data_IF_620491766595
#
_entry.id   IF_620491766595
#
_cell.length_a   1.000
_cell.length_b   1.000
_cell.length_c   1.000
_cell.angle_alpha   90.00
_cell.angle_beta   90.00
_cell.angle_gamma   90.00
#
_symmetry.space_group_name_H-M   'P 1'
#
loop_
_entity.id
_entity.type
_entity.pdbx_description
1 polymer ?
#
# COMPACT_ATOMS: atom_id res chain seq x y z
N UNK A 1 -8.64 -1.48 1.45
CA UNK A 1 -7.77 0.02 2.14
C UNK A 1 -9.41 -0.32 3.45
N UNK A 2 -9.20 -0.39 4.17
CA UNK A 2 -9.95 -0.18 5.83
C UNK A 2 -9.19 0.89 6.55
N UNK A 3 -9.75 2.07 6.67
CA UNK A 3 -8.99 3.21 7.96
C UNK A 3 -10.40 2.72 9.04
N UNK A 4 -9.50 2.28 9.97
CA UNK A 4 -10.40 2.32 11.09
C UNK A 4 -10.83 3.53 11.76
N UNK A 5 -11.59 4.32 12.19
CA UNK A 5 -12.32 5.26 12.71
C UNK A 5 -11.80 5.76 14.61
N UNK A 6 -11.06 6.26 15.07
CA UNK A 6 -10.90 6.27 16.11
C UNK A 6 -11.80 6.52 16.93
N UNK A 7 -11.61 6.88 18.60
CA UNK A 7 -12.92 7.16 19.56
C UNK A 7 -14.27 8.02 18.89
N UNK A 8 -13.97 9.23 18.20
CA UNK A 8 -14.49 10.22 17.54
C UNK A 8 -14.95 10.47 16.53
N UNK A 9 -14.83 8.56 15.70
CA UNK A 9 -15.58 8.54 13.99
C UNK A 9 -14.62 9.16 13.42
N UNK A 10 -12.89 9.76 13.33
CA UNK A 10 -12.40 10.15 12.85
C UNK A 10 -11.50 9.12 12.09
N UNK A 11 -11.53 9.22 10.67
CA UNK A 11 -10.70 8.02 9.38
C UNK A 11 -9.22 9.08 9.37
N UNK A 12 -8.31 8.43 9.49
CA UNK A 12 -7.03 8.84 8.60
C UNK A 12 -6.15 8.45 7.77
N UNK A 13 -5.94 8.68 6.78
CA UNK A 13 -5.27 8.03 5.37
C UNK A 13 -3.98 8.92 4.98
N UNK A 14 -2.85 8.56 4.55
CA UNK A 14 -2.00 8.65 4.29
C UNK A 14 -1.72 8.75 3.03
N UNK A 15 -1.55 9.35 2.01
CA UNK A 15 -1.45 9.60 0.57
C UNK A 15 -0.01 10.06 0.53
N UNK A 16 0.53 8.81 -0.21
CA UNK A 16 2.39 8.50 -0.43
C UNK A 16 2.51 8.72 -2.00
N UNK A 17 3.48 9.08 -2.27
CA UNK A 17 4.32 9.02 -3.50
C UNK A 17 4.98 8.09 -2.97
N UNK A 18 5.47 7.04 -3.87
CA UNK A 18 5.79 5.26 -4.00
C UNK A 18 6.28 5.66 -5.44
N UNK A 19 8.00 5.23 -4.87
CA UNK A 19 8.72 4.30 -6.15
C UNK A 19 8.15 2.51 -6.22
N UNK A 20 7.98 2.66 -7.06
CA UNK A 20 7.60 1.29 -7.69
C UNK A 20 8.65 0.27 -7.98
N UNK A 21 9.72 1.18 -8.98
CA UNK A 21 10.81 0.38 -9.92
C UNK A 21 10.06 -1.06 -10.63
N UNK A 22 10.41 -1.81 -10.51
CA UNK A 22 10.39 -2.77 -11.50
C UNK A 22 8.91 -3.87 -10.21
N UNK A 23 8.23 -4.03 -11.15
CA UNK A 23 7.21 -4.78 -10.65
C UNK A 23 6.80 -6.30 -10.42
N UNK A 24 7.02 -6.98 -9.42
CA UNK A 24 6.46 -8.54 -9.84
C UNK A 24 5.05 -8.66 -9.52
N UNK A 25 4.54 -9.41 -10.11
CA UNK A 25 3.07 -10.16 -9.92
C UNK A 25 3.36 -10.86 -8.41
N UNK A 26 2.42 -10.22 -7.77
CA UNK A 26 2.57 -11.74 -6.16
C UNK A 26 1.27 -12.33 -6.51
N UNK A 27 1.10 -13.69 -6.05
CA UNK A 27 -0.05 -14.45 -6.74
C UNK A 27 -0.55 -14.65 -5.25
N UNK A 28 -2.04 -14.83 -5.37
CA UNK A 28 -2.79 -15.06 -4.12
C UNK A 28 -2.30 -16.05 -3.37
N UNK A 29 -2.32 -15.43 -2.09
CA UNK A 29 -1.84 -16.73 -0.92
C UNK A 29 -0.28 -16.50 -1.20
N UNK A 30 0.26 -16.29 -1.18
CA UNK A 30 2.02 -15.55 -1.66
C UNK A 30 2.21 -15.62 -0.30
N UNK A 31 3.27 -16.34 0.20
CA UNK A 31 4.16 -16.31 1.49
C UNK A 31 5.28 -15.47 1.47
N UNK A 32 5.46 -14.93 0.31
CA UNK A 32 6.80 -13.02 -0.05
C UNK A 32 6.42 -12.71 0.80
N UNK A 33 7.67 -12.12 1.75
CA UNK A 33 8.27 -10.92 2.46
C UNK A 33 9.24 -10.13 2.02
N UNK A 34 9.90 -10.65 0.75
CA UNK A 34 10.64 -9.52 0.13
C UNK A 34 10.70 -10.55 -1.49
N UNK A 35 11.07 -9.24 -2.06
CA UNK A 35 11.58 -10.02 -3.52
C UNK A 35 11.82 -11.02 -4.10
N UNK A 36 10.95 -11.32 -5.28
CA UNK A 36 11.26 -12.87 -5.30
C UNK A 36 12.87 -13.05 -6.63
N UNK A 37 13.32 -12.28 -6.92
CA UNK A 37 14.91 -11.69 -7.30
C UNK A 37 15.00 -10.21 -7.06
N UNK A 38 16.62 -10.03 -7.20
CA UNK A 38 17.17 -9.02 -7.03
C UNK A 38 16.76 -8.03 -8.21
N UNK A 39 16.09 -8.50 -9.38
CA UNK A 39 15.56 -7.61 -10.20
C UNK A 39 13.97 -6.84 -9.80
N UNK A 40 13.37 -6.93 -8.69
CA UNK A 40 12.01 -6.26 -8.60
C UNK A 40 12.08 -5.52 -7.25
N UNK A 41 11.59 -4.33 -7.12
CA UNK A 41 11.44 -3.57 -6.19
C UNK A 41 10.47 -3.12 -5.62
N UNK A 42 9.06 -3.78 -5.89
CA UNK A 42 7.88 -4.04 -5.71
C UNK A 42 6.76 -4.92 -5.97
N UNK A 43 6.00 -5.31 -5.39
CA UNK A 43 4.98 -6.37 -6.23
C UNK A 43 3.40 -5.17 -5.90
N UNK A 44 2.53 -6.23 -7.33
CA UNK A 44 1.47 -5.87 -7.39
C UNK A 44 0.69 -7.19 -7.39
N UNK A 45 -0.91 -7.28 -6.87
CA UNK A 45 -1.74 -8.32 -7.05
C UNK A 45 -2.30 -8.22 -8.67
N UNK A 46 -2.05 -7.67 -9.21
CA UNK A 46 -2.04 -7.65 -11.41
C UNK A 46 -1.53 -6.57 -11.96
N UNK A 47 -0.55 -6.38 -12.78
CA UNK A 47 -0.03 -6.00 -13.56
C UNK A 47 -0.68 -4.94 -14.33
N UNK A 48 -1.89 -5.44 -15.05
CA UNK A 48 -2.48 -4.88 -15.43
C UNK A 48 -3.57 -3.85 -14.86
N UNK A 49 -4.00 -4.08 -13.97
CA UNK A 49 -5.28 -3.28 -13.47
C UNK A 49 -4.98 -3.27 -11.61
N UNK A 50 -3.72 -3.21 -11.29
CA UNK A 50 -3.44 -3.15 -9.82
C UNK A 50 -3.89 -2.70 -9.51
N UNK A 51 -5.27 -2.97 -8.08
CA UNK A 51 -5.43 -2.11 -7.20
C UNK A 51 -4.60 -2.09 -5.68
N UNK A 52 -3.69 -2.98 -5.62
CA UNK A 52 -2.83 -3.04 -4.48
C UNK A 52 -1.24 -3.19 -4.58
N UNK A 53 -0.47 -2.02 -4.47
CA UNK A 53 0.98 -2.23 -3.97
C UNK A 53 1.25 -2.93 -3.04
N UNK A 54 2.25 -3.24 -2.97
CA UNK A 54 3.29 -4.43 -1.96
C UNK A 54 4.96 -3.28 -1.73
N UNK A 55 5.33 -2.82 -1.20
CA UNK A 55 6.70 -2.72 -1.09
C UNK A 55 7.05 -3.17 0.14
N UNK A 56 8.64 -3.63 -0.37
CA UNK A 56 8.94 -4.42 0.53
C UNK A 56 9.39 -3.89 1.84
N UNK A 57 9.72 -4.58 2.77
CA UNK A 57 10.10 -3.76 4.15
C UNK A 57 11.50 -3.34 4.01
N UNK A 58 12.54 -3.55 3.43
CA UNK A 58 14.04 -3.33 3.23
C UNK A 58 13.72 -1.86 2.01
N UNK A 59 12.81 -1.66 1.28
CA UNK A 59 12.22 -0.51 1.01
C UNK A 59 11.51 0.53 1.75
N UNK A 60 10.89 0.02 2.57
CA UNK A 60 9.54 0.40 3.44
C UNK A 60 10.49 2.70 2.97
N UNK A 61 11.76 2.84 4.13
CA UNK A 61 11.74 4.39 4.02
C UNK A 61 12.72 4.93 3.17
N UNK A 62 12.78 4.46 1.96
CA UNK A 62 13.48 4.68 0.67
C UNK A 62 12.63 5.01 -0.28
N UNK A 63 11.61 3.92 -0.30
CA UNK A 63 10.72 4.24 -1.26
C UNK A 63 9.05 4.90 -1.01
N UNK A 64 8.88 5.30 0.01
CA UNK A 64 7.73 5.33 0.27
C UNK A 64 7.63 7.13 1.26
N UNK A 65 7.30 8.22 0.57
CA UNK A 65 7.32 9.53 0.78
C UNK A 65 5.83 9.59 1.18
N UNK A 66 5.54 9.80 2.50
CA UNK A 66 4.24 10.37 2.77
C UNK A 66 3.61 11.70 2.59
N UNK A 67 3.17 11.96 1.74
CA UNK A 67 2.57 13.61 1.13
C UNK A 67 2.26 14.48 2.23
N UNK A 68 0.70 13.70 2.60
CA UNK A 68 -0.54 14.31 2.67
C UNK A 68 -1.29 13.64 4.02
N UNK A 69 -1.98 14.14 5.17
CA UNK A 69 -2.92 13.29 5.69
C UNK A 69 -4.33 13.73 5.38
N UNK A 70 -5.34 12.54 4.88
CA UNK A 70 -6.45 13.08 4.78
C UNK A 70 -7.34 12.52 5.88
N UNK A 71 -8.41 13.69 6.23
CA UNK A 71 -8.84 13.38 7.53
C UNK A 71 -10.77 13.05 7.33
N UNK A 72 -11.12 12.28 7.40
CA UNK A 72 -12.48 12.03 7.09
C UNK A 72 -13.39 11.41 8.38
N UNK A 73 -14.68 11.59 8.01
CA UNK A 73 -15.80 10.53 9.22
C UNK A 73 -16.55 10.17 7.80
N UNK A 74 -16.86 8.89 7.63
CA UNK A 74 -17.51 8.30 7.29
C UNK A 74 -18.80 8.67 7.62
N UNK A 75 -20.06 9.46 6.85
CA UNK A 75 -21.43 8.64 6.95
C UNK A 75 -21.92 7.60 6.85
N UNK A 76 -21.76 6.77 8.15
CA UNK A 76 -22.54 5.04 8.00
C UNK A 76 -23.96 6.08 8.10
N UNK A 77 -24.63 5.60 6.80
CA UNK A 77 -25.97 5.46 6.74
C UNK A 77 -26.66 4.61 7.77
N UNK A 78 -27.49 4.70 8.75
CA UNK A 78 -27.92 3.88 9.93
C UNK A 78 -28.61 2.64 9.43
#
# INVERSE_FOLDING_TARGET
MYCVADRNGIQHMVLCRVILGNIETIDPGSEQFHPSSEDFESGANDFHNSRFYTVWTMNMNTHIYPEFVVVSRSLTMP
#
